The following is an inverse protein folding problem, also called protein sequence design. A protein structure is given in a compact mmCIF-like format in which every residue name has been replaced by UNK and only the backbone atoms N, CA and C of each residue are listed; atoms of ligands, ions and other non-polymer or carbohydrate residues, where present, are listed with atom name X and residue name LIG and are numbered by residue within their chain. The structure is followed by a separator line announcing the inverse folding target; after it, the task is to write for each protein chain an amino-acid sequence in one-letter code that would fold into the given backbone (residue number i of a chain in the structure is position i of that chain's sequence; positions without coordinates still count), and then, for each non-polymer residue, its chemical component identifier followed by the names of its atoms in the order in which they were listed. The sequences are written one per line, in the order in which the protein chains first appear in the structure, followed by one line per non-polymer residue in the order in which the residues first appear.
data_IF_014302862989
#
_entry.id   IF_014302862989
#
_cell.length_a   1.000
_cell.length_b   1.000
_cell.length_c   1.000
_cell.angle_alpha   90.00
_cell.angle_beta   90.00
_cell.angle_gamma   90.00
#
_symmetry.space_group_name_H-M   'P 1'
#
loop_
_entity.id
_entity.type
_entity.pdbx_description
1 polymer ?
#
# COMPACT_ATOMS: atom_id res chain seq x y z
N UNK A 1 -5.37 12.28 -2.62
CA UNK A 1 -4.34 12.98 -1.65
C UNK A 1 -3.05 12.16 -1.04
N UNK A 2 -3.21 11.05 -0.45
CA UNK A 2 -2.09 10.17 -0.28
C UNK A 2 -0.86 9.70 -1.49
N UNK A 3 -2.40 9.28 -2.84
CA UNK A 3 -1.38 8.62 -4.00
C UNK A 3 -0.69 10.54 -4.53
N UNK A 4 -1.28 11.41 -4.34
CA UNK A 4 -0.71 12.48 -5.60
C UNK A 4 0.28 12.95 -4.46
N UNK A 5 0.01 12.98 -2.86
CA UNK A 5 1.78 13.73 -2.02
C UNK A 5 2.52 12.84 -2.04
N UNK A 6 2.56 11.27 -2.63
CA UNK A 6 3.62 10.14 -2.68
C UNK A 6 4.03 10.16 -3.67
N UNK A 7 3.47 11.02 -5.21
CA UNK A 7 4.17 11.19 -6.41
C UNK A 7 3.92 10.43 -7.40
N UNK A 8 2.37 9.37 -7.07
CA UNK A 8 2.50 8.22 -7.97
C UNK A 8 1.11 8.59 -9.04
N UNK A 9 0.05 9.94 -9.08
CA UNK A 9 -0.24 10.25 -9.62
C UNK A 9 -0.27 11.77 -9.94
N UNK A 10 -0.69 13.02 -10.42
CA UNK A 10 -0.76 14.41 -10.65
C UNK A 10 -1.66 14.81 -9.44
N UNK A 11 -1.67 15.78 -8.66
CA UNK A 11 -2.44 16.55 -8.01
C UNK A 11 -4.16 16.80 -8.64
N UNK A 12 -4.97 16.35 -7.67
CA UNK A 12 -6.56 16.09 -8.43
C UNK A 12 -6.67 14.42 -9.23
N UNK A 13 -5.29 14.25 -9.78
CA UNK A 13 -5.40 12.67 -10.82
C UNK A 13 -5.95 11.28 -9.93
N UNK A 14 -5.73 11.35 -8.75
CA UNK A 14 -5.97 10.05 -8.16
C UNK A 14 -7.13 9.66 -8.28
N UNK A 15 -8.34 10.06 -8.60
CA UNK A 15 -9.52 9.32 -9.19
C UNK A 15 -9.41 8.46 -10.59
N UNK A 16 -8.62 9.44 -10.90
CA UNK A 16 -8.84 8.82 -12.11
C UNK A 16 -7.29 7.64 -12.47
N UNK A 17 -6.33 7.57 -11.65
CA UNK A 17 -5.54 7.22 -11.61
C UNK A 17 -5.85 5.82 -11.07
N UNK A 18 -6.82 5.85 -10.00
CA UNK A 18 -7.71 4.43 -9.00
C UNK A 18 -8.48 3.60 -10.34
N UNK A 19 -9.50 4.30 -10.88
CA UNK A 19 -10.55 4.17 -11.86
C UNK A 19 -9.54 3.01 -13.46
N UNK A 20 -8.61 3.04 -13.49
CA UNK A 20 -7.72 2.93 -14.63
C UNK A 20 -7.60 1.35 -14.00
N UNK A 21 -7.93 1.11 -12.97
CA UNK A 21 -7.15 -0.46 -11.71
C UNK A 21 -6.15 -0.13 -11.57
N UNK A 22 -5.58 0.86 -11.21
CA UNK A 22 -3.83 0.78 -11.09
C UNK A 22 -3.74 0.36 -9.80
N UNK A 23 -4.69 0.09 -9.03
CA UNK A 23 -4.48 -0.15 -7.25
C UNK A 23 -4.85 -2.06 -7.14
N UNK A 24 -5.75 -2.56 -8.43
CA UNK A 24 -5.88 -3.88 -8.27
C UNK A 24 -4.57 -4.99 -8.24
N UNK A 25 -4.77 -6.00 -8.45
CA UNK A 25 -4.06 -6.90 -8.24
C UNK A 25 -3.74 -6.92 -9.76
N UNK A 26 -1.95 -7.19 -9.99
CA UNK A 26 -1.48 -6.98 -11.19
C UNK A 26 -1.64 -5.34 -11.48
N UNK A 27 -2.09 -4.63 -11.07
CA UNK A 27 -2.13 -3.33 -11.62
C UNK A 27 -0.48 -2.39 -10.95
N UNK A 28 -0.54 -1.15 -11.68
CA UNK A 28 0.44 -0.57 -11.55
C UNK A 28 1.12 -0.32 -10.03
N UNK A 29 0.26 -0.67 -8.96
CA UNK A 29 0.32 -0.11 -7.56
C UNK A 29 -0.45 -0.40 -6.97
N UNK A 30 -0.75 -2.23 -6.66
CA UNK A 30 -1.39 -3.00 -5.53
C UNK A 30 -1.74 -2.54 -4.84
N UNK A 31 -2.84 -2.21 -4.08
CA UNK A 31 -2.73 -1.25 -2.54
C UNK A 31 -3.81 -2.02 -1.77
N UNK A 32 -3.56 -2.24 -0.27
CA UNK A 32 -3.94 -2.80 0.32
C UNK A 32 -4.53 -4.65 0.45
N UNK A 33 -3.51 -4.71 -0.24
CA UNK A 33 -3.79 -6.77 -0.72
C UNK A 33 -4.32 -7.51 0.60
N UNK A 34 -3.88 -7.22 1.71
CA UNK A 34 -4.79 -7.97 2.95
C UNK A 34 -6.07 -7.43 3.18
N UNK A 35 -6.71 -6.30 2.50
CA UNK A 35 -8.04 -5.59 2.33
C UNK A 35 -7.98 -4.43 3.74
N UNK A 36 -7.11 -4.09 3.63
CA UNK A 36 -6.77 -2.78 4.61
C UNK A 36 -7.20 -2.56 6.31
N UNK A 37 -7.63 -1.27 6.43
CA UNK A 37 -8.40 -1.05 7.77
C UNK A 37 -9.62 -1.02 7.19
N UNK A 38 -9.91 -1.08 6.20
CA UNK A 38 -11.18 -1.22 5.61
C UNK A 38 -12.15 -2.49 5.94
N UNK A 39 -11.32 -3.18 5.45
CA UNK A 39 -11.59 -5.04 5.27
C UNK A 39 -11.07 -6.16 5.94
N UNK A 40 -9.89 -5.82 6.49
CA UNK A 40 -9.04 -6.78 7.12
C UNK A 40 -9.57 -6.88 8.83
N UNK A 41 -9.13 -5.31 9.17
CA UNK A 41 -9.35 -4.80 10.83
C UNK A 41 -8.83 -4.16 10.86
N UNK A 42 -9.47 -2.90 11.96
CA UNK A 42 -9.00 -2.00 12.09
C UNK A 42 -7.95 -1.59 13.57
N UNK A 43 -7.04 -2.14 13.07
CA UNK A 43 -5.64 -2.16 13.87
C UNK A 43 -4.54 -1.02 13.95
N UNK A 44 -4.94 0.27 13.82
CA UNK A 44 -4.62 1.81 13.99
C UNK A 44 -3.48 1.37 13.05
N UNK A 45 -3.39 0.51 11.60
CA UNK A 45 -2.46 0.35 11.08
C UNK A 45 -1.24 -0.42 11.29
N UNK A 46 -1.58 -1.17 12.10
CA UNK A 46 -0.43 -1.58 12.77
C UNK A 46 -0.36 -3.52 11.83
N UNK A 47 -1.73 -3.77 11.51
CA UNK A 47 -2.03 -4.87 10.98
C UNK A 47 -1.05 -4.67 9.29
N UNK A 48 -1.35 -3.46 8.76
CA UNK A 48 -0.99 -2.80 7.41
C UNK A 48 0.74 -3.35 7.32
N UNK A 49 1.51 -2.80 8.19
CA UNK A 49 3.14 -3.00 8.40
C UNK A 49 2.94 -4.99 8.11
N UNK A 50 2.03 -5.43 9.46
CA UNK A 50 2.42 -7.02 9.00
C UNK A 50 2.29 -7.49 7.61
N UNK A 51 1.08 -6.81 7.10
CA UNK A 51 1.11 -7.40 5.24
C UNK A 51 2.18 -6.99 4.28
N UNK A 52 3.09 -6.12 4.85
CA UNK A 52 3.91 -5.16 3.69
C UNK A 52 5.05 -6.11 4.05
N UNK A 53 5.40 -6.38 5.61
CA UNK A 53 6.39 -7.52 5.85
C UNK A 53 6.00 -9.20 5.23
N UNK A 54 4.50 -9.42 5.05
CA UNK A 54 4.28 -10.70 4.36
C UNK A 54 4.73 -10.41 2.92
N UNK A 55 4.21 -9.24 1.96
CA UNK A 55 4.68 -8.82 1.04
C UNK A 55 6.03 -9.20 0.51
N UNK A 56 6.80 -8.47 1.19
CA UNK A 56 8.37 -8.71 1.09
C UNK A 56 8.56 -10.10 1.51
N UNK A 57 7.94 -11.29 2.07
CA UNK A 57 8.57 -12.17 2.56
C UNK A 57 8.11 -13.10 1.73
N UNK A 58 7.54 -12.53 0.79
CA UNK A 58 6.37 -13.53 -0.50
C UNK A 58 5.27 -15.03 0.22
N UNK A 59 4.81 -14.58 1.19
CA UNK A 59 3.67 -15.05 2.33
C UNK A 59 2.36 -14.15 2.38
N UNK A 60 2.03 -13.25 1.29
CA UNK A 60 0.68 -12.88 1.43
C UNK A 60 -0.88 -13.73 0.65
N UNK A 61 -1.75 -13.63 1.67
CA UNK A 61 -2.73 -14.18 0.82
C UNK A 61 -3.26 -13.77 -0.35
N UNK A 62 -2.81 -12.45 -0.85
CA UNK A 62 -2.73 -12.16 -2.74
C UNK A 62 -1.14 -11.41 -2.76
N UNK A 63 -0.59 -12.61 -3.06
CA UNK A 63 1.26 -11.76 -2.87
C UNK A 63 0.80 -10.69 -4.34
N UNK A 64 1.65 -10.21 -4.22
CA UNK A 64 2.10 -9.13 -5.61
C UNK A 64 3.59 -9.93 -6.02
N UNK A 65 3.50 -10.16 -7.56
CA UNK A 65 4.63 -10.41 -7.92
C UNK A 65 5.92 -9.63 -7.89
N UNK A 66 6.78 -10.52 -7.65
CA UNK A 66 8.44 -9.71 -7.94
C UNK A 66 8.27 -8.26 -7.12
N UNK A 67 7.63 -8.27 -5.89
CA UNK A 67 7.64 -7.07 -4.93
C UNK A 67 8.93 -7.17 -4.31
N UNK A 68 9.87 -5.70 -4.52
CA UNK A 68 11.25 -6.02 -3.93
C UNK A 68 11.09 -4.43 -3.19
N UNK A 69 9.90 -4.05 -3.05
CA UNK A 69 10.01 -2.65 -2.10
C UNK A 69 7.98 -2.37 -2.15
N UNK A 70 7.83 -2.11 -0.33
CA UNK A 70 6.65 -1.68 0.01
C UNK A 70 6.58 -0.28 0.64
N UNK A 71 5.59 0.29 0.47
CA UNK A 71 5.43 1.38 0.99
C UNK A 71 4.09 0.87 2.22
N UNK A 72 4.81 1.93 3.46
CA UNK A 72 3.41 1.97 4.57
C UNK A 72 3.47 3.22 5.00
N UNK A 73 1.88 3.51 5.19
CA UNK A 73 1.49 4.83 5.83
C UNK A 73 0.79 4.37 6.95
N UNK A 74 0.96 5.16 7.66
CA UNK A 74 0.22 5.54 9.12
C UNK A 74 -1.12 6.19 9.24
N UNK A 75 -1.81 6.41 10.46
CA UNK A 75 -2.93 7.50 9.79
C UNK A 75 -3.01 8.70 9.57
N UNK A 76 -3.92 8.73 8.75
CA UNK A 76 -4.05 10.28 8.26
C UNK A 76 -4.80 11.28 8.62
N UNK A 77 -4.40 13.04 8.43
CA UNK A 77 -5.08 14.05 9.62
C UNK A 77 -4.64 14.33 11.00
N UNK A 78 -3.35 13.67 11.06
CA UNK A 78 -2.49 13.63 12.19
C UNK A 78 -1.10 13.67 11.98
N UNK A 79 0.02 14.26 12.81
CA UNK A 79 0.87 14.02 12.75
C UNK A 79 1.71 12.35 12.26
N UNK A 80 1.80 12.03 11.42
CA UNK A 80 2.15 10.80 10.76
C UNK A 80 3.30 10.32 10.39
N UNK A 81 3.63 9.18 10.11
CA UNK A 81 5.20 8.25 9.61
C UNK A 81 4.48 7.35 8.34
N UNK A 82 5.89 6.90 8.02
CA UNK A 82 5.95 5.88 7.08
C UNK A 82 7.19 5.04 7.08
N UNK A 83 6.68 3.75 6.64
CA UNK A 83 8.05 3.25 6.21
C UNK A 83 7.98 2.64 5.00
N UNK A 84 9.69 2.33 4.32
CA UNK A 84 9.68 1.53 3.01
C UNK A 84 9.88 0.15 3.48
N UNK A 85 10.01 -0.91 3.31
CA UNK A 85 10.11 -1.91 3.82
C UNK A 85 10.57 -3.34 2.24
N UNK A 86 12.13 -3.42 2.42
CA UNK A 86 12.43 -4.03 1.13
C UNK A 86 12.95 -5.38 1.39
N UNK A 87 13.09 -6.19 0.26
CA UNK A 87 14.12 -7.64 0.00
C UNK A 87 14.96 -7.07 0.79
N UNK A 88 16.19 -7.96 1.71
CA UNK A 88 17.68 -7.60 1.78
C UNK A 88 18.36 -8.31 0.40
N UNK A 89 19.04 -7.34 0.31
CA UNK A 89 20.05 -7.57 -0.65
C UNK A 89 21.84 -7.59 -0.52
#
# INVERSE_FOLDING_TARGET
MQLEEFGFCGRGEAKDFIKDGALEMGGKLPINTHGGQLGEAYIHGMNGIAEAVRQVRGTSVNQVDSVENVLVTAGTGVPTSGLILGVDR
#
